data_IF_458614788677
#
_entry.id   IF_458614788677
#
_cell.length_a   1.000
_cell.length_b   1.000
_cell.length_c   1.000
_cell.angle_alpha   90.00
_cell.angle_beta   90.00
_cell.angle_gamma   90.00
#
_symmetry.space_group_name_H-M   'P 1'
#
loop_
_entity.id
_entity.type
_entity.pdbx_description
1 polymer ?
#
# COMPACT_ATOMS: atom_id res chain seq x y z
N UNK A 1 41.41 27.29 31.24
CA UNK A 1 40.04 26.89 31.16
C UNK A 1 39.44 26.30 30.32
N UNK A 2 39.35 24.87 30.58
CA UNK A 2 38.89 23.94 29.61
C UNK A 2 36.58 24.13 28.84
N UNK A 3 36.81 24.74 28.04
CA UNK A 3 35.42 24.60 27.49
C UNK A 3 34.67 23.24 27.72
N UNK A 4 33.45 23.20 28.47
CA UNK A 4 32.96 22.18 28.34
C UNK A 4 32.34 21.79 27.08
N UNK A 5 32.63 21.52 26.29
CA UNK A 5 31.22 20.92 25.08
C UNK A 5 30.28 20.55 25.92
N UNK A 6 29.03 21.27 25.20
CA UNK A 6 27.67 20.83 25.79
C UNK A 6 27.03 19.66 25.15
N UNK A 7 27.15 18.85 25.51
CA UNK A 7 26.50 17.52 24.34
C UNK A 7 25.01 17.84 23.83
N UNK A 8 24.66 18.62 22.61
CA UNK A 8 23.25 18.60 22.35
C UNK A 8 22.25 17.50 22.55
N UNK A 9 21.64 17.19 23.39
CA UNK A 9 20.58 16.27 23.64
C UNK A 9 19.71 15.65 22.16
N UNK A 10 20.48 14.96 21.41
CA UNK A 10 19.49 14.87 20.20
C UNK A 10 18.23 14.30 20.24
N UNK A 11 17.34 14.53 19.88
CA UNK A 11 15.87 14.36 20.28
C UNK A 11 15.86 12.86 19.88
N UNK A 12 15.28 11.87 20.78
CA UNK A 12 15.03 10.57 20.76
C UNK A 12 14.42 10.17 19.83
N UNK A 13 13.01 11.23 19.20
CA UNK A 13 12.28 10.90 18.38
C UNK A 13 13.14 10.58 16.59
N UNK A 14 14.15 11.50 16.72
CA UNK A 14 15.28 11.73 15.61
C UNK A 14 15.59 10.11 15.37
N UNK A 15 16.01 9.97 16.46
CA UNK A 15 17.30 8.87 16.56
C UNK A 15 16.24 7.25 16.16
N UNK A 16 15.10 7.27 17.30
CA UNK A 16 14.72 6.07 16.70
C UNK A 16 14.11 6.57 15.08
N UNK A 17 13.14 7.33 14.40
CA UNK A 17 13.04 7.64 13.04
C UNK A 17 14.34 7.06 12.13
N UNK A 18 15.49 7.57 12.69
CA UNK A 18 16.50 7.33 12.01
C UNK A 18 17.08 5.63 11.50
N UNK A 19 16.77 5.19 13.09
CA UNK A 19 17.16 3.29 13.13
C UNK A 19 15.93 2.69 12.69
N UNK A 20 14.71 3.27 12.64
CA UNK A 20 13.44 2.28 11.60
C UNK A 20 13.71 2.56 10.34
N UNK A 21 13.60 3.36 9.79
CA UNK A 21 13.81 4.18 8.64
C UNK A 21 15.36 4.81 7.85
N UNK A 22 15.79 4.14 7.22
CA UNK A 22 17.17 4.56 7.00
C UNK A 22 16.99 5.60 5.46
N UNK A 23 17.29 6.71 5.90
CA UNK A 23 16.96 7.67 4.75
C UNK A 23 17.04 7.76 3.53
N UNK A 24 18.11 6.68 3.28
CA UNK A 24 18.97 6.72 1.84
C UNK A 24 17.74 5.63 1.52
N UNK A 25 17.25 4.45 1.76
CA UNK A 25 16.91 3.46 1.00
C UNK A 25 15.26 4.69 0.62
N UNK A 26 14.15 5.25 1.49
CA UNK A 26 13.46 6.60 1.11
C UNK A 26 13.96 7.45 -0.12
N UNK A 27 14.88 7.74 0.14
CA UNK A 27 15.66 8.79 -1.04
C UNK A 27 16.00 7.97 -2.13
N UNK A 28 16.56 6.61 -2.12
CA UNK A 28 16.39 5.82 -3.56
C UNK A 28 14.89 5.70 -4.10
N UNK A 29 13.83 5.06 -3.69
CA UNK A 29 12.77 5.09 -3.87
C UNK A 29 12.34 6.16 -4.48
N UNK A 30 12.29 7.73 -3.81
CA UNK A 30 11.45 8.61 -4.93
C UNK A 30 12.19 8.81 -5.97
N UNK A 31 13.91 8.91 -5.68
CA UNK A 31 14.67 8.89 -7.19
C UNK A 31 14.62 8.21 -7.68
N UNK A 32 13.58 6.83 -7.64
CA UNK A 32 13.46 5.59 -8.68
C UNK A 32 12.38 5.98 -9.50
N UNK A 33 11.34 6.31 -8.61
CA UNK A 33 10.13 6.60 -8.90
C UNK A 33 10.34 7.93 -9.55
N UNK A 34 10.96 9.02 -9.57
CA UNK A 34 10.87 10.10 -10.28
C UNK A 34 12.10 9.50 -12.19
N UNK A 35 13.26 8.82 -11.77
CA UNK A 35 13.78 8.44 -12.98
C UNK A 35 12.49 7.44 -13.71
N UNK A 36 12.15 6.73 -13.01
CA UNK A 36 10.63 6.08 -13.73
C UNK A 36 10.14 6.78 -14.75
N UNK A 37 9.76 7.72 -14.22
CA UNK A 37 8.71 8.84 -15.01
C UNK A 37 9.18 9.50 -15.93
N UNK A 38 10.68 9.47 -15.77
CA UNK A 38 11.13 9.86 -16.75
C UNK A 38 11.60 9.12 -17.95
N UNK A 39 11.85 7.91 -17.60
CA UNK A 39 11.70 6.74 -18.71
C UNK A 39 10.81 6.77 -19.39
N UNK A 40 9.85 6.67 -18.91
CA UNK A 40 8.05 6.70 -19.88
C UNK A 40 8.40 7.71 -20.49
N UNK A 41 8.56 9.08 -20.40
CA UNK A 41 8.49 10.14 -21.12
C UNK A 41 9.28 10.28 -22.17
N UNK A 42 10.64 9.68 -22.08
CA UNK A 42 11.75 9.18 -23.03
C UNK A 42 10.73 8.58 -24.32
N UNK A 43 9.91 7.50 -23.56
CA UNK A 43 9.17 6.36 -24.46
C UNK A 43 8.57 7.39 -24.76
N UNK A 44 7.69 8.04 -24.82
CA UNK A 44 6.37 8.98 -25.32
C UNK A 44 6.76 10.15 -26.50
N UNK A 45 7.83 10.65 -26.21
CA UNK A 45 7.98 11.73 -26.70
C UNK A 45 7.46 12.94 -26.80
N UNK A 46 6.27 12.72 -25.81
CA UNK A 46 5.52 14.04 -26.23
C UNK A 46 5.74 15.19 -25.02
N UNK A 47 6.39 15.04 -23.95
CA UNK A 47 6.99 15.93 -22.90
C UNK A 47 8.47 16.10 -22.85
N UNK A 48 9.18 14.77 -22.65
CA UNK A 48 10.45 14.66 -23.16
C UNK A 48 11.27 14.14 -24.12
N UNK A 49 11.64 15.37 -24.85
CA UNK A 49 12.04 14.91 -26.05
C UNK A 49 14.31 14.91 -26.29
N UNK A 50 14.49 14.08 -26.60
CA UNK A 50 16.24 14.07 -27.03
C UNK A 50 16.64 15.19 -28.18
N UNK A 51 16.65 16.24 -28.24
CA UNK A 51 17.32 17.26 -29.23
C UNK A 51 18.28 17.40 -29.55
N UNK A 52 19.36 16.17 -28.75
CA UNK A 52 20.65 16.40 -29.51
C UNK A 52 20.85 15.03 -29.78
N UNK A 53 20.48 14.86 -31.11
CA UNK A 53 20.95 13.35 -31.84
C UNK A 53 22.21 13.46 -32.72
N UNK A 54 23.47 13.78 -32.71
CA UNK A 54 24.49 13.70 -32.87
C UNK A 54 25.29 12.39 -32.41
N UNK A 55 25.13 12.00 -31.43
CA UNK A 55 26.04 11.46 -30.08
C UNK A 55 25.29 9.65 -31.09
N UNK A 56 26.11 8.97 -31.49
CA UNK A 56 26.36 7.76 -31.28
C UNK A 56 24.71 6.56 -30.45
N UNK A 57 24.94 7.17 -29.23
CA UNK A 57 23.47 6.39 -28.57
C UNK A 57 22.13 7.11 -29.09
N UNK A 58 21.82 8.56 -29.64
CA UNK A 58 20.85 9.15 -29.97
C UNK A 58 20.63 9.46 -31.76
N UNK A 59 21.18 8.70 -32.15
CA UNK A 59 20.99 9.12 -33.72
C UNK A 59 20.35 8.56 -34.36
N UNK A 60 19.28 7.61 -33.71
CA UNK A 60 18.74 6.68 -33.91
C UNK A 60 17.41 6.76 -33.28
N UNK A 61 15.79 6.55 -33.99
CA UNK A 61 15.11 6.48 -32.69
C UNK A 61 14.97 4.97 -32.05
N UNK A 62 15.17 4.11 -32.54
CA UNK A 62 15.58 3.06 -31.75
C UNK A 62 16.65 3.08 -30.63
N UNK A 63 17.65 3.59 -30.73
CA UNK A 63 18.88 3.73 -29.87
C UNK A 63 17.93 4.97 -28.93
N UNK A 64 17.07 5.49 -29.01
CA UNK A 64 16.86 6.24 -27.83
C UNK A 64 15.75 5.32 -27.12
N UNK A 65 14.66 4.27 -28.12
CA UNK A 65 13.98 3.94 -27.17
C UNK A 65 14.58 2.79 -26.13
N UNK A 66 15.63 2.38 -26.93
CA UNK A 66 16.80 0.95 -26.23
C UNK A 66 16.77 1.54 -25.25
N UNK A 67 17.96 2.96 -24.95
CA UNK A 67 18.33 3.73 -23.56
C UNK A 67 17.30 3.87 -22.44
N UNK A 68 15.63 4.52 -23.19
CA UNK A 68 14.91 4.99 -22.43
C UNK A 68 14.12 3.54 -21.69
N UNK A 69 14.13 2.32 -21.80
CA UNK A 69 13.93 0.81 -21.44
C UNK A 69 15.12 0.96 -20.45
N UNK A 70 16.09 1.32 -20.41
CA UNK A 70 17.58 1.41 -19.91
C UNK A 70 17.44 2.33 -18.36
N UNK A 71 16.67 3.41 -18.40
CA UNK A 71 16.42 4.47 -18.04
C UNK A 71 15.44 3.80 -16.79
N UNK A 72 14.00 3.13 -17.32
CA UNK A 72 13.11 2.24 -16.61
C UNK A 72 13.44 1.11 -16.17
N UNK A 73 14.35 0.26 -16.27
CA UNK A 73 15.08 -1.08 -16.05
C UNK A 73 15.90 -0.37 -14.57
N UNK A 74 16.37 0.84 -14.43
CA UNK A 74 17.18 1.68 -13.17
C UNK A 74 16.21 1.74 -12.58
N UNK A 75 15.06 2.83 -13.09
CA UNK A 75 14.18 3.50 -12.15
C UNK A 75 14.02 2.29 -11.27
N UNK A 76 13.30 1.14 -11.41
CA UNK A 76 12.45 -0.06 -11.47
C UNK A 76 13.06 -0.29 -10.33
N UNK A 77 14.57 -1.07 -10.82
CA UNK A 77 14.94 -1.64 -9.79
C UNK A 77 15.58 -0.98 -8.70
N UNK A 78 16.16 0.81 -8.63
CA UNK A 78 16.37 1.49 -7.60
C UNK A 78 15.03 1.52 -6.82
N UNK A 79 13.51 1.71 -7.36
CA UNK A 79 11.90 1.42 -6.81
C UNK A 79 12.42 0.27 -5.34
N UNK A 80 12.46 -0.73 -6.31
CA UNK A 80 11.95 -2.40 -5.38
C UNK A 80 12.90 -2.45 -4.65
N UNK A 81 14.20 -2.06 -4.85
CA UNK A 81 15.15 -2.40 -3.81
C UNK A 81 14.90 -1.05 -2.50
N UNK A 82 14.22 -0.34 -3.04
CA UNK A 82 14.17 0.80 -1.67
C UNK A 82 12.87 0.39 -0.91
N UNK A 83 11.71 -0.45 -1.81
CA UNK A 83 10.34 -0.74 -1.12
C UNK A 83 11.13 -2.19 -0.63
N UNK A 84 11.55 -3.40 -1.06
CA UNK A 84 11.59 -4.51 -0.67
C UNK A 84 12.02 -4.79 1.02
N UNK A 85 12.66 -4.03 1.62
CA UNK A 85 12.86 -4.20 2.93
C UNK A 85 11.80 -4.12 3.82
N UNK A 86 10.39 -3.43 3.48
CA UNK A 86 9.14 -2.92 4.06
C UNK A 86 8.47 -4.51 4.52
N UNK A 87 8.64 -5.58 2.72
CA UNK A 87 7.98 -6.28 3.22
C UNK A 87 8.82 -8.11 3.48
N UNK A 88 9.92 -7.86 3.54
CA UNK A 88 10.85 -8.80 4.07
C UNK A 88 10.38 -9.19 5.95
N UNK A 89 9.95 -8.50 6.00
CA UNK A 89 9.77 -8.77 7.75
C UNK A 89 8.64 -8.88 7.95
N UNK A 90 7.35 -8.37 7.06
CA UNK A 90 6.15 -9.10 6.38
C UNK A 90 5.79 -10.77 6.29
N UNK A 91 6.92 -11.22 5.14
CA UNK A 91 6.34 -12.29 5.14
C UNK A 91 7.35 -13.19 6.17
N UNK A 92 8.42 -12.69 7.12
CA UNK A 92 8.70 -13.61 7.76
C UNK A 92 7.67 -13.86 9.43
N UNK A 93 6.73 -12.42 9.41
CA UNK A 93 5.59 -12.99 10.41
C UNK A 93 4.61 -13.54 9.46
N UNK A 94 4.11 -13.60 8.27
CA UNK A 94 3.02 -14.52 7.85
C UNK A 94 3.67 -16.06 8.08
N UNK A 95 4.76 -16.51 7.93
CA UNK A 95 5.23 -17.88 8.39
C UNK A 95 4.91 -18.07 9.44
N UNK A 96 4.89 -17.21 10.75
CA UNK A 96 4.58 -17.71 12.10
C UNK A 96 2.86 -17.86 12.09
N UNK A 97 2.11 -17.24 11.09
CA UNK A 97 0.75 -17.20 11.35
C UNK A 97 0.53 -18.89 10.85
N UNK A 98 -0.47 -19.60 11.71
CA UNK A 98 -0.91 -20.76 11.28
C UNK A 98 -2.17 -20.70 10.63
N UNK A 99 -2.12 -21.15 9.63
CA UNK A 99 -3.59 -21.48 8.63
C UNK A 99 -4.54 -21.71 8.94
N UNK A 100 -5.91 -21.22 8.84
CA UNK A 100 -6.65 -22.12 9.64
C UNK A 100 -7.08 -23.25 8.81
N UNK A 101 -7.14 -24.32 9.54
CA UNK A 101 -8.29 -25.66 9.00
C UNK A 101 -9.12 -25.65 8.56
N UNK A 102 -9.79 -26.12 8.01
CA UNK A 102 -11.57 -26.35 7.44
C UNK A 102 -12.38 -26.79 8.47
N UNK A 103 -12.05 -27.23 9.88
CA UNK A 103 -12.68 -27.49 10.66
C UNK A 103 -12.76 -25.91 11.63
N UNK A 104 -11.59 -25.40 11.46
CA UNK A 104 -11.94 -24.19 12.18
C UNK A 104 -12.39 -23.09 11.34
N UNK A 105 -12.42 -23.03 9.44
CA UNK A 105 -13.26 -22.07 8.93
C UNK A 105 -14.84 -22.49 8.87
N UNK A 106 -15.28 -22.95 8.87
CA UNK A 106 -16.68 -24.42 9.29
C UNK A 106 -17.10 -23.83 10.34
N UNK A 107 -16.45 -24.06 11.50
CA UNK A 107 -17.03 -23.68 12.93
C UNK A 107 -17.17 -22.62 13.24
N UNK A 108 -15.74 -21.51 12.97
CA UNK A 108 -16.40 -20.19 12.93
C UNK A 108 -17.25 -19.50 12.01
N UNK A 109 -17.61 -20.20 10.57
CA UNK A 109 -19.09 -18.71 9.71
C UNK A 109 -20.20 -19.43 10.45
N UNK A 110 -20.01 -21.14 10.97
CA UNK A 110 -21.12 -21.62 11.67
C UNK A 110 -21.57 -20.86 12.72
N UNK A 111 -21.00 -20.51 13.43
CA UNK A 111 -21.44 -19.65 14.67
C UNK A 111 -21.86 -18.32 14.21
N UNK A 112 -21.24 -18.02 13.12
CA UNK A 112 -21.27 -16.29 12.44
C UNK A 112 -22.90 -16.75 11.77
N UNK A 113 -22.72 -17.29 10.84
CA UNK A 113 -24.53 -17.57 10.48
C UNK A 113 -25.37 -17.98 11.35
N UNK A 114 -25.25 -19.02 12.26
CA UNK A 114 -26.29 -19.16 13.44
C UNK A 114 -26.88 -18.29 13.79
N UNK A 115 -25.63 -16.96 14.90
CA UNK A 115 -26.15 -16.04 15.14
C UNK A 115 -26.62 -14.65 14.07
N UNK A 116 -26.48 -15.04 12.99
CA UNK A 116 -27.45 -13.87 11.79
C UNK A 116 -28.77 -14.47 11.96
N UNK A 117 -28.64 -15.88 11.47
CA UNK A 117 -30.27 -16.61 11.39
C UNK A 117 -31.03 -16.05 12.71
N UNK A 118 -30.30 -16.07 13.95
CA UNK A 118 -31.17 -16.20 15.37
C UNK A 118 -31.57 -14.92 15.29
N UNK A 119 -30.94 -13.91 14.96
CA UNK A 119 -31.01 -12.33 15.52
C UNK A 119 -32.38 -12.23 14.03
N UNK A 120 -31.63 -12.65 12.94
CA UNK A 120 -32.86 -12.54 11.58
C UNK A 120 -34.59 -13.29 11.89
N UNK A 121 -34.25 -14.38 13.03
CA UNK A 121 -35.55 -15.11 12.80
C UNK A 121 -36.05 -13.78 14.29
N UNK A 122 -35.55 -13.39 15.07
CA UNK A 122 -36.49 -12.59 16.55
C UNK A 122 -37.04 -11.46 15.36
N UNK A 123 -36.08 -10.83 14.87
CA UNK A 123 -37.23 -9.73 14.08
C UNK A 123 -38.08 -10.24 13.46
N UNK A 124 -38.12 -11.84 12.60
CA UNK A 124 -39.34 -12.06 12.38
C UNK A 124 -40.73 -12.10 12.83
N UNK A 125 -40.45 -12.69 14.54
CA UNK A 125 -40.99 -12.46 15.38
C UNK A 125 -41.49 -11.05 15.79
N UNK A 126 -40.84 -10.38 16.14
CA UNK A 126 -41.51 -8.88 16.26
C UNK A 126 -42.76 -8.51 15.24
N UNK A 127 -41.82 -8.35 13.84
CA UNK A 127 -42.70 -7.76 13.00
C UNK A 127 -43.59 -8.87 12.92
N UNK A 128 -43.90 -10.08 13.03
CA UNK A 128 -44.94 -10.59 12.70
C UNK A 128 -45.99 -10.43 14.26
N UNK A 129 -45.37 -10.17 15.32
CA UNK A 129 -46.60 -9.52 17.17
C UNK A 129 -46.87 -8.21 16.44
N UNK A 130 -46.10 -7.84 15.54
CA UNK A 130 -46.03 -5.95 15.90
C UNK A 130 -47.44 -5.48 14.35
N UNK A 131 -47.49 -6.05 13.62
CA UNK A 131 -47.97 -6.11 12.55
C UNK A 131 -49.66 -6.05 12.76
N UNK A 132 -50.25 -6.38 13.49
CA UNK A 132 -51.81 -6.11 13.58
C UNK A 132 -51.76 -5.06 14.58
N UNK A 133 -50.60 -4.34 15.56
CA UNK A 133 -50.54 -2.74 16.17
C UNK A 133 -50.56 -1.85 15.21
N UNK A 134 -49.24 -2.01 14.14
CA UNK A 134 -48.89 -0.95 13.78
C UNK A 134 -50.39 -0.94 12.70
N UNK A 135 -51.08 -2.05 12.08
CA UNK A 135 -52.04 -2.13 11.31
C UNK A 135 -53.32 -1.32 11.26
N UNK A 136 -53.45 -1.71 13.06
CA UNK A 136 -54.41 -0.47 13.88
C UNK A 136 -54.08 1.30 13.87
N UNK A 137 -52.61 1.32 14.42
CA UNK A 137 -52.49 2.51 14.29
C UNK A 137 -52.52 3.44 12.77
N UNK A 138 -52.41 2.90 11.64
CA UNK A 138 -52.18 3.38 10.57
C UNK A 138 -53.86 3.51 9.99
N UNK A 139 -54.78 2.65 10.39
CA UNK A 139 -55.96 3.04 10.04
C UNK A 139 -57.10 4.01 10.94
N UNK A 140 -55.92 4.52 11.72
CA UNK A 140 -56.63 5.77 12.85
C UNK A 140 -55.85 7.11 12.16
N UNK A 141 -55.01 6.44 11.40
CA UNK A 141 -54.39 7.96 10.81
C UNK A 141 -54.96 8.57 9.76
N UNK A 142 -55.46 7.65 8.81
CA UNK A 142 -56.49 7.54 7.83
C UNK A 142 -57.92 8.02 7.71
#
# INVERSE_FOLDING_TARGET
MAKKVVEVKKNKIIEIIQKEYPVEKLLLGVLGTIVLILGVYLIEGSVLEIRYTDLWIFNTSTKIMIFSIFVIMIGATAFLLSVWPFYVPSFSEMKKVSWPTKNVIVNHSLRVFGFIFLVAFFFVLIDFGLRPLFGWINELGN
#
